data_IF_990742440128
#
_entry.id   IF_990742440128
#
_cell.length_a   1.000
_cell.length_b   1.000
_cell.length_c   1.000
_cell.angle_alpha   90.00
_cell.angle_beta   90.00
_cell.angle_gamma   90.00
#
_symmetry.space_group_name_H-M   'P 1'
#
loop_
_entity.id
_entity.type
_entity.pdbx_description
1 polymer ?
#
# COMPACT_ATOMS: atom_id res chain seq x y z
N UNK A 1 -11.57 10.80 -22.84
CA UNK A 1 -11.75 9.90 -21.76
C UNK A 1 -12.51 10.97 -20.96
N UNK A 2 -13.99 11.27 -21.21
CA UNK A 2 -14.50 12.32 -19.90
C UNK A 2 -14.50 11.68 -18.47
N UNK A 3 -13.69 12.30 -17.40
CA UNK A 3 -13.62 11.75 -15.91
C UNK A 3 -13.87 12.50 -15.44
N UNK A 4 -15.57 11.82 -14.56
CA UNK A 4 -16.47 13.05 -13.85
C UNK A 4 -16.07 12.94 -12.27
N UNK A 5 -16.03 13.92 -11.71
CA UNK A 5 -15.52 13.97 -9.98
C UNK A 5 -16.79 14.07 -9.56
N UNK A 6 -16.39 13.16 -8.72
CA UNK A 6 -17.69 13.21 -8.01
C UNK A 6 -17.09 13.48 -5.80
N UNK A 7 -17.86 14.06 -5.27
CA UNK A 7 -17.35 15.24 -4.30
C UNK A 7 -19.08 14.56 -3.09
N UNK A 8 -19.22 13.84 -2.33
CA UNK A 8 -19.88 13.86 -1.36
C UNK A 8 -20.38 14.85 -1.22
N UNK A 9 -22.18 15.13 -0.70
CA UNK A 9 -22.68 16.24 -0.45
C UNK A 9 -22.61 16.18 1.30
N UNK A 10 -22.42 16.86 2.30
CA UNK A 10 -22.22 16.98 3.63
C UNK A 10 -23.50 17.98 3.97
N UNK A 11 -24.64 16.93 4.29
CA UNK A 11 -25.66 17.34 4.56
C UNK A 11 -25.47 17.06 6.33
N UNK A 12 -24.88 17.67 7.05
CA UNK A 12 -25.29 17.76 8.78
C UNK A 12 -24.72 19.07 9.38
N UNK A 13 -26.07 19.62 9.30
CA UNK A 13 -26.56 20.83 10.00
C UNK A 13 -25.75 21.10 11.57
N UNK A 14 -25.54 19.71 12.23
CA UNK A 14 -26.06 20.05 13.94
C UNK A 14 -24.43 19.69 14.30
N UNK A 15 -22.99 19.60 13.65
CA UNK A 15 -21.96 19.48 14.03
C UNK A 15 -20.80 20.90 14.26
N UNK A 16 -21.48 22.12 13.28
CA UNK A 16 -20.96 23.35 13.63
C UNK A 16 -21.10 23.99 14.76
N UNK A 17 -21.64 24.23 15.39
CA UNK A 17 -22.06 24.51 16.65
C UNK A 17 -21.40 24.14 18.01
N UNK A 18 -20.66 22.83 17.89
CA UNK A 18 -19.93 22.20 19.01
C UNK A 18 -18.35 22.62 18.54
N UNK A 19 -17.69 23.26 17.36
CA UNK A 19 -16.47 23.73 17.54
C UNK A 19 -15.50 25.73 17.85
N UNK A 20 -17.18 25.81 17.55
CA UNK A 20 -17.07 27.01 18.03
C UNK A 20 -16.91 27.35 19.42
N UNK A 21 -17.22 26.59 20.69
CA UNK A 21 -17.29 26.68 22.09
C UNK A 21 -16.42 25.72 22.33
N UNK A 22 -15.43 25.27 21.44
CA UNK A 22 -14.12 24.49 22.16
C UNK A 22 -12.81 26.04 21.58
N UNK A 23 -12.76 26.66 20.51
CA UNK A 23 -11.44 27.46 20.22
C UNK A 23 -11.94 28.53 20.75
N UNK A 24 -13.08 28.99 21.74
CA UNK A 24 -12.86 30.07 22.65
C UNK A 24 -12.15 29.63 23.96
N UNK A 25 -11.95 28.96 24.13
CA UNK A 25 -11.05 28.14 25.47
C UNK A 25 -10.15 28.22 25.25
N UNK A 26 -9.07 27.76 24.16
CA UNK A 26 -7.57 27.73 24.21
C UNK A 26 -6.84 28.42 23.57
N UNK A 27 -7.66 29.47 23.05
CA UNK A 27 -7.03 31.02 22.66
C UNK A 27 -6.28 32.10 23.73
N UNK A 28 -6.95 31.59 24.91
CA UNK A 28 -6.34 32.07 26.08
C UNK A 28 -4.93 32.24 27.27
N UNK A 29 -4.47 30.64 26.45
CA UNK A 29 -3.50 30.24 26.93
C UNK A 29 -2.05 29.70 26.53
N UNK A 30 -2.40 30.69 25.50
CA UNK A 30 -0.35 30.54 24.22
C UNK A 30 0.07 31.93 24.38
N UNK A 31 -0.42 32.72 24.90
CA UNK A 31 -0.21 34.15 24.89
C UNK A 31 0.80 34.70 25.69
N UNK A 32 1.82 33.79 26.17
CA UNK A 32 2.61 33.98 27.58
C UNK A 32 3.76 33.30 27.50
N UNK A 33 4.26 32.46 26.50
CA UNK A 33 5.94 31.64 26.57
C UNK A 33 6.17 31.61 25.31
N UNK A 34 6.41 33.15 24.39
CA UNK A 34 6.93 33.32 23.53
C UNK A 34 7.64 34.69 23.34
N UNK A 35 9.02 34.79 24.35
CA UNK A 35 9.59 36.00 24.61
C UNK A 35 11.05 35.96 24.51
N UNK A 36 11.41 34.99 24.57
CA UNK A 36 13.24 34.58 24.62
C UNK A 36 13.53 34.29 23.45
N UNK A 37 14.84 33.94 23.38
CA UNK A 37 15.90 33.02 22.12
C UNK A 37 15.80 33.77 20.83
N UNK A 38 15.82 35.02 19.81
CA UNK A 38 16.91 35.23 19.17
C UNK A 38 18.05 35.77 19.44
N UNK A 39 19.10 35.07 19.41
CA UNK A 39 19.98 35.65 18.82
C UNK A 39 21.37 34.43 19.42
N UNK A 40 22.63 34.47 18.23
CA UNK A 40 23.69 33.68 18.44
C UNK A 40 23.44 31.94 17.68
N UNK A 41 24.70 31.82 16.84
CA UNK A 41 25.42 32.22 16.13
C UNK A 41 26.06 31.94 15.06
N UNK A 42 26.27 32.33 13.88
CA UNK A 42 27.08 32.10 12.84
C UNK A 42 28.53 31.57 12.94
N UNK A 43 29.41 30.33 12.21
CA UNK A 43 30.12 29.83 12.00
C UNK A 43 30.26 28.35 12.20
N UNK A 44 31.17 27.68 11.78
CA UNK A 44 32.13 27.71 10.25
C UNK A 44 31.61 26.90 9.61
N UNK A 45 32.28 27.45 8.18
CA UNK A 45 32.38 26.34 6.73
C UNK A 45 34.03 26.60 6.99
N UNK A 46 34.45 24.84 6.69
CA UNK A 46 35.52 24.70 6.34
C UNK A 46 36.12 23.36 7.13
N UNK A 47 35.78 21.95 6.78
CA UNK A 47 36.91 21.66 6.49
C UNK A 47 36.47 19.89 5.73
N UNK A 48 37.63 19.29 4.92
CA UNK A 48 37.94 18.30 4.16
C UNK A 48 37.23 17.95 3.02
N UNK A 49 37.58 18.26 1.99
CA UNK A 49 38.48 17.35 1.03
C UNK A 49 39.35 16.37 0.41
N UNK A 50 39.24 15.18 -0.07
CA UNK A 50 39.77 14.25 -0.03
C UNK A 50 39.35 13.04 1.24
N UNK A 51 38.96 11.96 0.73
CA UNK A 51 40.29 10.78 -0.10
C UNK A 51 39.17 9.76 -0.56
N UNK A 52 39.28 9.76 -2.39
CA UNK A 52 38.81 8.38 -2.73
C UNK A 52 40.47 7.72 -3.03
N UNK A 53 40.08 6.87 -2.27
CA UNK A 53 40.96 5.32 -2.74
C UNK A 53 40.42 3.98 -2.66
N UNK A 54 39.49 2.74 -3.05
CA UNK A 54 39.38 1.73 -3.42
C UNK A 54 38.33 1.24 -3.93
N UNK A 55 38.19 1.21 -5.25
CA UNK A 55 37.62 -0.08 -5.62
C UNK A 55 38.73 -0.97 -6.28
N UNK A 56 38.65 -2.25 -5.57
CA UNK A 56 39.06 -3.11 -6.49
C UNK A 56 39.58 -4.33 -5.23
N UNK A 57 38.43 -5.25 -5.11
CA UNK A 57 38.41 -6.63 -4.29
C UNK A 57 37.62 -6.93 -4.10
N UNK A 58 36.45 -7.52 -5.33
CA UNK A 58 35.67 -8.61 -4.94
C UNK A 58 35.60 -8.93 -6.91
N UNK A 59 36.26 -9.78 -7.16
CA UNK A 59 36.22 -10.37 -8.62
C UNK A 59 37.06 -11.78 -7.95
N UNK A 60 35.79 -13.30 -8.08
CA UNK A 60 36.95 -14.29 -7.64
C UNK A 60 36.19 -15.00 -6.37
N UNK A 61 35.19 -15.64 -6.41
CA UNK A 61 35.40 -16.94 -5.77
C UNK A 61 34.05 -17.59 -5.97
N UNK A 62 33.85 -19.13 -6.69
CA UNK A 62 33.06 -20.10 -7.11
C UNK A 62 31.37 -19.52 -7.18
N UNK A 63 31.25 -19.95 -8.41
CA UNK A 63 30.92 -20.73 -9.49
C UNK A 63 31.46 -22.28 -8.77
N UNK A 64 30.17 -22.77 -8.17
CA UNK A 64 29.88 -24.45 -8.69
C UNK A 64 28.40 -24.47 -7.64
N UNK A 65 27.35 -24.72 -8.55
CA UNK A 65 26.18 -25.28 -7.97
C UNK A 65 25.53 -26.00 -9.16
N UNK A 66 25.92 -27.41 -9.97
CA UNK A 66 25.71 -28.14 -10.73
C UNK A 66 23.99 -28.57 -10.38
N UNK A 67 23.57 -28.76 -11.00
CA UNK A 67 22.17 -29.36 -11.35
C UNK A 67 22.15 -30.37 -10.01
N UNK A 68 20.54 -30.83 -9.33
CA UNK A 68 20.44 -31.52 -8.91
C UNK A 68 19.20 -31.99 -9.83
N UNK A 69 19.28 -33.21 -10.16
CA UNK A 69 18.14 -34.06 -10.63
C UNK A 69 16.96 -34.13 -9.68
N UNK A 70 15.56 -33.97 -10.54
CA UNK A 70 14.33 -34.40 -10.28
C UNK A 70 14.08 -35.78 -10.43
N UNK A 71 14.53 -36.47 -9.35
CA UNK A 71 13.88 -38.01 -9.13
C UNK A 71 12.46 -37.72 -8.51
N UNK A 72 11.47 -38.33 -8.96
CA UNK A 72 9.73 -38.36 -8.10
C UNK A 72 9.93 -39.15 -6.92
N UNK A 73 9.30 -38.77 -6.34
CA UNK A 73 8.84 -40.03 -4.38
C UNK A 73 7.65 -39.74 -4.75
N UNK A 74 7.02 -41.22 -4.46
CA UNK A 74 5.99 -41.30 -4.53
C UNK A 74 5.10 -40.99 -3.29
N UNK A 75 3.81 -40.78 -2.75
CA UNK A 75 3.36 -40.62 -1.98
C UNK A 75 3.79 -41.31 -0.28
N UNK A 76 4.16 -39.97 0.50
CA UNK A 76 3.90 -40.08 1.74
C UNK A 76 2.50 -40.01 2.19
N UNK A 77 2.11 -41.01 3.30
CA UNK A 77 0.82 -40.08 3.99
C UNK A 77 1.32 -38.29 4.41
N UNK A 78 -0.23 -38.27 4.77
CA UNK A 78 -0.69 -36.72 5.07
C UNK A 78 0.17 -36.64 7.04
N UNK A 79 1.00 -35.66 7.05
CA UNK A 79 1.23 -35.69 8.29
C UNK A 79 0.59 -35.22 9.07
N UNK A 80 0.13 -35.83 10.24
CA UNK A 80 -0.59 -35.67 11.61
C UNK A 80 -0.53 -34.54 12.42
N UNK A 81 -1.61 -34.08 12.27
CA UNK A 81 -2.20 -32.69 11.91
C UNK A 81 -1.29 -31.99 13.55
N UNK A 82 -0.57 -31.08 13.38
CA UNK A 82 -0.04 -30.16 14.16
C UNK A 82 -1.17 -29.25 14.85
N UNK A 83 -0.91 -28.91 15.91
CA UNK A 83 -1.91 -28.31 16.34
C UNK A 83 -2.33 -27.24 15.26
N UNK A 84 -3.74 -26.65 15.29
CA UNK A 84 -3.93 -25.68 14.54
C UNK A 84 -4.03 -24.32 15.29
N UNK A 85 -3.35 -23.90 14.25
CA UNK A 85 -2.67 -22.26 14.85
C UNK A 85 -3.49 -21.37 15.05
N UNK A 86 -3.69 -20.56 15.73
CA UNK A 86 -4.94 -19.82 16.01
C UNK A 86 -4.93 -18.98 14.72
N UNK A 87 -6.23 -18.48 13.99
CA UNK A 87 -6.60 -17.66 13.05
C UNK A 87 -6.25 -16.38 13.19
N UNK A 88 -5.31 -15.90 13.23
CA UNK A 88 -5.62 -13.64 13.45
C UNK A 88 -6.00 -13.06 12.35
N UNK A 89 -6.61 -12.07 12.39
CA UNK A 89 -7.30 -11.08 11.35
C UNK A 89 -6.51 -9.63 11.92
N UNK A 90 -5.75 -8.79 11.57
CA UNK A 90 -5.39 -7.40 11.31
C UNK A 90 -6.69 -6.72 10.36
N UNK A 91 -6.73 -5.27 10.89
CA UNK A 91 -7.11 -4.33 10.05
C UNK A 91 -6.30 -3.33 9.52
N UNK A 92 -6.26 -2.80 8.60
CA UNK A 92 -5.84 -1.68 7.60
C UNK A 92 -6.86 -0.76 7.53
N UNK A 93 -6.41 0.88 8.37
CA UNK A 93 -7.81 1.85 8.34
C UNK A 93 -7.07 2.98 7.67
N UNK A 94 -7.65 3.83 7.05
CA UNK A 94 -6.97 4.90 6.29
C UNK A 94 -7.78 6.39 6.56
N UNK A 95 -8.63 5.89 7.19
CA UNK A 95 -9.52 6.82 8.46
C UNK A 95 -9.41 7.00 10.04
N UNK A 96 -9.86 8.25 10.53
CA UNK A 96 -10.07 8.37 11.73
C UNK A 96 -11.49 7.87 12.35
N UNK A 97 -12.65 7.54 11.36
CA UNK A 97 -13.86 7.17 11.39
C UNK A 97 -13.48 5.29 11.58
N UNK A 98 -12.79 4.32 10.80
CA UNK A 98 -12.25 3.51 10.59
C UNK A 98 -11.41 2.62 11.49
N UNK A 99 -10.30 3.58 12.06
CA UNK A 99 -9.88 3.44 13.25
C UNK A 99 -11.00 3.45 14.26
N UNK A 100 -11.48 4.31 14.75
CA UNK A 100 -12.29 4.24 15.77
C UNK A 100 -13.72 3.06 15.86
N UNK A 101 -14.28 2.45 14.67
CA UNK A 101 -14.54 1.25 14.58
C UNK A 101 -14.10 0.46 14.65
N UNK A 102 -12.22 0.22 14.19
CA UNK A 102 -12.12 -0.94 14.11
C UNK A 102 -11.69 -1.21 15.91
N UNK A 103 -11.18 -0.25 16.59
CA UNK A 103 -10.96 -0.25 18.14
C UNK A 103 -11.88 -0.74 18.78
N UNK A 104 -13.52 -1.15 18.04
CA UNK A 104 -15.12 -0.95 19.11
C UNK A 104 -15.04 -3.11 18.72
N UNK A 105 -13.88 -3.48 17.77
CA UNK A 105 -13.96 -4.82 17.52
C UNK A 105 -13.00 -5.71 18.67
N UNK A 106 -14.33 -6.53 19.51
CA UNK A 106 -13.41 -7.36 20.87
C UNK A 106 -12.20 -7.97 20.13
N UNK A 107 -12.47 -8.59 19.49
CA UNK A 107 -12.15 -9.82 18.64
C UNK A 107 -10.57 -9.74 18.16
N UNK A 108 -10.13 -8.44 17.36
CA UNK A 108 -9.36 -7.73 17.28
C UNK A 108 -8.28 -7.52 17.68
N UNK A 109 -6.95 -7.75 17.59
CA UNK A 109 -6.00 -7.43 18.59
C UNK A 109 -4.69 -6.31 17.82
N UNK A 110 -5.33 -6.25 16.46
CA UNK A 110 -4.47 -5.45 15.80
C UNK A 110 -4.57 -4.77 15.05
N UNK A 111 -4.53 -3.59 14.73
CA UNK A 111 -4.75 -2.26 14.02
C UNK A 111 -3.84 -1.80 13.29
N UNK A 112 -3.55 -1.88 11.99
CA UNK A 112 -2.73 -1.07 10.91
C UNK A 112 -3.37 0.06 10.64
N UNK A 113 -2.44 1.14 10.38
CA UNK A 113 -3.09 2.33 9.68
C UNK A 113 -1.98 3.01 8.49
N UNK A 114 -2.26 3.65 7.45
CA UNK A 114 -2.06 4.07 6.20
C UNK A 114 -2.62 5.42 5.83
N UNK A 115 -2.34 6.67 6.70
CA UNK A 115 -2.72 7.86 6.25
C UNK A 115 -1.71 7.98 5.53
N UNK A 116 -2.22 8.37 4.10
CA UNK A 116 -1.56 8.82 2.85
C UNK A 116 -1.17 10.72 3.56
N UNK A 117 -1.38 10.91 4.07
CA UNK A 117 -1.16 12.58 4.29
C UNK A 117 -0.62 12.38 5.76
N UNK A 118 -0.55 11.52 6.22
CA UNK A 118 0.26 11.91 7.90
C UNK A 118 0.03 12.67 8.87
N UNK A 119 -1.60 13.45 8.83
CA UNK A 119 -1.91 14.16 9.73
C UNK A 119 -3.05 13.29 10.52
N UNK A 120 -3.58 13.51 11.69
CA UNK A 120 -4.02 12.57 12.30
C UNK A 120 -3.79 11.33 12.83
N UNK A 121 -2.00 10.96 12.47
CA UNK A 121 -1.61 9.62 12.61
C UNK A 121 -1.16 9.96 13.60
N UNK A 122 -0.78 10.57 14.48
CA UNK A 122 -0.26 10.15 16.12
C UNK A 122 -1.26 10.07 16.65
N UNK A 123 -2.33 10.49 16.12
CA UNK A 123 -4.08 10.51 17.43
C UNK A 123 -4.41 9.36 16.89
N UNK A 124 -4.36 8.63 15.59
CA UNK A 124 -4.49 7.24 15.49
C UNK A 124 -3.67 5.97 15.96
N UNK A 125 -2.69 6.43 15.98
CA UNK A 125 -1.93 5.44 17.26
C UNK A 125 -2.06 5.68 18.48
N UNK A 126 -2.20 6.66 19.08
CA UNK A 126 -2.25 7.17 20.33
C UNK A 126 -3.62 6.58 20.74
N UNK A 127 -5.18 6.73 19.76
CA UNK A 127 -6.68 5.96 20.15
C UNK A 127 -6.20 4.23 19.98
N UNK A 128 -5.46 3.90 19.54
CA UNK A 128 -4.99 2.42 18.94
C UNK A 128 -4.37 1.74 20.36
N UNK A 129 -3.95 2.64 20.80
CA UNK A 129 -2.98 1.92 22.01
C UNK A 129 -3.76 2.17 23.08
N UNK A 130 -4.72 3.37 23.02
CA UNK A 130 -5.66 3.40 24.29
C UNK A 130 -6.57 2.26 24.21
N UNK A 131 -6.99 2.03 23.45
CA UNK A 131 -8.04 0.24 23.32
C UNK A 131 -7.39 -0.76 23.43
N UNK A 132 -5.86 -0.75 23.74
CA UNK A 132 -4.97 -1.83 24.72
C UNK A 132 -5.39 -2.83 23.26
N UNK A 133 -4.87 -2.07 22.29
CA UNK A 133 -4.21 -3.02 20.49
C UNK A 133 -3.36 -2.60 19.85
N UNK A 134 -2.79 -3.87 19.55
CA UNK A 134 -1.31 -3.63 19.05
C UNK A 134 -1.69 -2.47 17.56
N UNK A 135 -0.34 -2.14 17.28
CA UNK A 135 -0.36 -0.53 16.09
C UNK A 135 0.70 -1.36 15.51
N UNK A 136 0.41 -0.82 14.11
CA UNK A 136 1.11 -0.98 12.69
C UNK A 136 1.24 0.01 12.11
N UNK A 137 2.07 0.59 11.74
CA UNK A 137 2.04 1.83 11.12
C UNK A 137 2.89 1.68 9.87
N UNK A 138 1.98 2.04 8.49
CA UNK A 138 2.29 1.32 6.85
C UNK A 138 3.11 3.46 6.59
N UNK A 139 4.66 2.33 6.43
CA UNK A 139 5.41 3.12 5.49
C UNK A 139 5.13 3.55 4.34
N UNK A 140 6.04 4.82 3.61
CA UNK A 140 5.65 5.22 2.29
C UNK A 140 6.23 4.30 1.48
N UNK A 141 5.42 4.03 0.19
CA UNK A 141 5.65 2.98 -1.07
C UNK A 141 6.88 3.38 -1.96
N UNK A 142 6.42 4.61 -1.67
CA UNK A 142 7.40 5.67 -2.88
C UNK A 142 8.12 6.32 -1.45
N UNK A 143 9.65 6.35 -1.93
CA UNK A 143 10.85 7.42 -1.59
C UNK A 143 10.99 8.23 -2.43
N UNK A 144 11.46 9.82 -2.39
CA UNK A 144 12.35 10.20 -3.37
C UNK A 144 13.30 10.83 -2.40
N UNK A 145 14.49 11.36 -3.16
CA UNK A 145 15.02 12.35 -2.70
C UNK A 145 14.62 13.07 -2.08
N UNK A 146 15.78 13.10 -0.85
CA UNK A 146 15.12 14.64 0.51
C UNK A 146 14.14 13.81 1.28
N UNK A 147 13.32 12.92 1.31
CA UNK A 147 12.14 11.88 1.85
C UNK A 147 13.11 10.94 2.74
N UNK A 148 14.34 11.18 2.97
CA UNK A 148 14.95 10.02 3.63
C UNK A 148 15.72 10.03 5.53
N UNK A 149 15.09 10.80 5.59
CA UNK A 149 14.82 11.34 6.85
C UNK A 149 13.30 10.52 7.59
N UNK A 150 11.97 10.37 6.60
CA UNK A 150 11.06 10.45 7.06
C UNK A 150 11.05 8.60 8.17
N UNK A 151 11.69 8.16 8.28
CA UNK A 151 11.81 6.96 9.17
C UNK A 151 12.29 6.84 10.39
N UNK A 152 12.55 8.61 10.62
CA UNK A 152 12.82 8.95 11.93
C UNK A 152 11.43 9.60 12.25
N UNK A 153 10.49 9.85 11.54
CA UNK A 153 9.31 10.37 11.81
C UNK A 153 8.25 9.37 12.24
N UNK A 154 8.40 8.31 11.08
CA UNK A 154 7.97 6.80 11.25
C UNK A 154 8.36 5.76 13.16
N UNK A 155 9.48 6.14 13.41
CA UNK A 155 9.84 5.70 14.90
C UNK A 155 9.46 6.67 15.84
N UNK A 156 9.08 7.97 15.33
CA UNK A 156 8.63 8.79 16.94
C UNK A 156 7.31 8.44 17.42
N UNK A 157 6.26 7.93 16.10
CA UNK A 157 5.24 7.64 16.20
C UNK A 157 4.98 6.93 17.50
N UNK A 158 5.91 6.00 17.83
CA UNK A 158 5.89 5.08 18.62
C UNK A 158 4.87 3.52 18.72
N UNK A 159 4.90 3.30 17.34
CA UNK A 159 4.08 2.00 17.06
C UNK A 159 4.88 0.62 17.36
N UNK A 160 4.19 -0.18 17.97
CA UNK A 160 4.60 -1.69 17.87
C UNK A 160 5.32 -2.50 16.92
N UNK A 161 4.60 -1.99 15.32
CA UNK A 161 5.66 -2.31 13.91
C UNK A 161 5.12 -1.11 13.43
N UNK A 162 6.27 -1.38 12.20
CA UNK A 162 6.20 -0.69 11.00
C UNK A 162 6.36 -2.00 9.50
N UNK A 163 5.29 -1.17 8.98
CA UNK A 163 4.91 -2.49 7.66
C UNK A 163 5.70 -1.90 6.69
N UNK A 164 6.58 -2.47 6.08
CA UNK A 164 7.67 -1.83 5.53
C UNK A 164 7.41 -2.53 4.09
N UNK A 165 7.44 -0.89 3.55
CA UNK A 165 6.72 -1.28 2.05
C UNK A 165 7.50 -0.62 0.92
N UNK A 166 9.31 -0.17 1.42
CA UNK A 166 10.46 0.04 0.46
C UNK A 166 11.32 -0.98 0.82
N UNK A 167 12.17 -1.30 0.12
CA UNK A 167 13.47 -2.23 0.04
C UNK A 167 14.36 -1.21 0.46
N UNK A 168 14.51 -0.13 -0.01
CA UNK A 168 15.64 0.83 0.35
C UNK A 168 15.25 0.91 2.18
N UNK A 169 14.06 0.94 2.50
CA UNK A 169 13.35 1.53 3.97
C UNK A 169 13.85 0.41 4.84
N UNK A 170 13.64 -1.00 4.20
CA UNK A 170 13.94 -2.22 4.99
C UNK A 170 15.66 -1.87 4.89
N UNK A 171 16.28 -1.86 4.35
CA UNK A 171 18.07 -1.54 4.45
C UNK A 171 18.61 -0.80 5.41
N UNK A 172 17.44 0.29 5.16
CA UNK A 172 18.22 1.38 6.15
C UNK A 172 17.89 0.38 7.57
N UNK A 173 16.45 0.38 8.21
CA UNK A 173 16.40 -0.01 9.22
C UNK A 173 17.33 -1.10 9.83
N UNK A 174 17.80 -2.15 9.21
CA UNK A 174 18.62 -2.94 9.01
C UNK A 174 19.76 -2.66 8.81
N UNK A 175 20.70 -1.86 8.80
CA UNK A 175 22.03 -1.63 8.99
C UNK A 175 21.88 -0.37 10.20
N UNK A 176 20.61 -0.18 10.39
CA UNK A 176 21.07 0.61 11.99
C UNK A 176 20.39 -0.40 13.31
N UNK A 177 20.50 -1.59 13.17
CA UNK A 177 20.77 -2.56 14.08
C UNK A 177 19.10 -3.26 13.88
N UNK A 178 18.42 -3.15 13.08
CA UNK A 178 17.09 -3.60 13.18
C UNK A 178 16.09 -3.27 14.21
N UNK A 179 15.06 -4.67 14.26
CA UNK A 179 14.38 -4.78 15.54
C UNK A 179 14.69 -4.91 16.62
N UNK A 180 14.82 -3.55 17.70
CA UNK A 180 15.17 -3.53 18.81
C UNK A 180 16.39 -2.01 18.59
N UNK A 181 17.05 -2.29 17.60
CA UNK A 181 18.09 -1.13 17.60
C UNK A 181 17.71 0.15 17.97
N UNK A 182 18.64 0.83 18.88
CA UNK A 182 18.53 2.08 19.43
C UNK A 182 19.29 2.82 18.53
N UNK A 183 18.59 4.08 18.85
CA UNK A 183 19.61 5.67 17.80
C UNK A 183 19.51 6.02 18.74
N UNK A 184 20.75 6.93 18.73
CA UNK A 184 21.01 8.29 19.94
C UNK A 184 20.15 9.07 18.91
N UNK A 185 19.30 10.14 19.55
CA UNK A 185 18.60 11.41 19.41
C UNK A 185 18.41 12.40 20.33
N UNK A 186 17.97 13.34 19.55
CA UNK A 186 17.22 14.53 20.52
C UNK A 186 16.02 14.12 21.88
N UNK A 187 15.46 13.27 21.75
CA UNK A 187 14.92 12.61 22.85
C UNK A 187 15.27 11.68 23.77
N UNK A 188 15.15 12.11 25.09
CA UNK A 188 15.09 10.86 25.92
C UNK A 188 15.04 10.16 25.55
N UNK A 189 15.49 8.85 25.55
CA UNK A 189 15.26 7.43 25.28
C UNK A 189 15.62 7.15 24.58
N UNK A 190 16.17 8.07 23.35
CA UNK A 190 16.52 7.73 21.99
C UNK A 190 15.76 6.79 21.27
N UNK A 191 15.48 6.76 19.86
CA UNK A 191 14.25 6.22 19.16
C UNK A 191 14.86 4.64 18.74
N UNK A 192 13.91 3.67 18.90
CA UNK A 192 13.67 1.99 19.20
C UNK A 192 12.98 1.92 18.21
N UNK A 193 13.93 0.70 16.76
CA UNK A 193 13.14 0.88 16.09
C UNK A 193 12.09 -0.60 16.20
N UNK A 194 11.19 -0.73 15.83
CA UNK A 194 10.55 -1.42 16.08
C UNK A 194 10.22 -2.80 15.73
N UNK A 195 9.47 -3.43 15.75
CA UNK A 195 9.25 -5.04 14.86
C UNK A 195 8.94 -4.13 13.37
N UNK A 196 9.11 -5.00 12.16
CA UNK A 196 9.42 -4.77 10.96
C UNK A 196 8.87 -5.88 10.06
N UNK A 197 7.35 -5.53 9.57
CA UNK A 197 6.12 -6.47 8.84
C UNK A 197 6.67 -6.03 7.07
N UNK A 198 6.86 -6.76 6.73
CA UNK A 198 7.34 -6.63 5.21
C UNK A 198 5.70 -6.89 4.48
N UNK A 199 5.20 -5.75 3.98
CA UNK A 199 4.42 -5.66 3.04
C UNK A 199 4.03 -5.98 1.17
N UNK A 200 3.21 -6.28 0.80
CA UNK A 200 3.16 -6.90 -0.47
C UNK A 200 3.72 -5.98 -1.80
N UNK A 201 3.99 -4.91 -1.37
CA UNK A 201 5.11 -4.44 -2.51
C UNK A 201 6.58 -4.27 -2.54
N UNK A 202 7.39 -5.11 -1.35
CA UNK A 202 8.28 -5.68 -1.82
C UNK A 202 8.59 -6.90 -2.70
N UNK A 203 7.48 -7.21 -3.30
CA UNK A 203 7.38 -8.39 -4.69
C UNK A 203 7.73 -9.90 -4.05
N UNK A 204 7.59 -9.83 -2.47
CA UNK A 204 7.90 -11.34 -2.52
C UNK A 204 7.07 -12.52 -3.08
N UNK A 205 7.68 -12.85 -4.08
CA UNK A 205 6.36 -13.54 -4.94
C UNK A 205 6.69 -15.21 -5.63
N UNK A 206 8.08 -15.51 -4.75
CA UNK A 206 8.67 -17.23 -4.90
C UNK A 206 9.03 -17.50 -3.49
N UNK A 207 9.15 -18.45 -3.36
CA UNK A 207 10.23 -18.90 -1.85
C UNK A 207 11.53 -18.48 -1.74
N UNK A 208 12.52 -18.03 -2.76
CA UNK A 208 13.78 -17.82 -2.59
C UNK A 208 13.38 -15.92 -2.34
N UNK A 209 12.23 -15.32 -2.94
CA UNK A 209 12.84 -13.94 -2.05
C UNK A 209 11.96 -13.94 -0.80
N UNK A 210 11.00 -14.68 -0.44
CA UNK A 210 10.58 -14.78 0.31
C UNK A 210 11.17 -14.76 1.72
N UNK A 211 12.34 -15.94 1.67
CA UNK A 211 13.22 -16.42 2.85
C UNK A 211 14.08 -15.23 2.69
N UNK A 212 14.50 -14.70 1.63
CA UNK A 212 15.47 -13.69 1.92
C UNK A 212 15.02 -12.51 2.31
N UNK A 213 13.58 -11.72 2.37
CA UNK A 213 12.68 -10.87 3.04
C UNK A 213 12.96 -11.20 4.39
N UNK A 214 12.32 -12.17 4.91
CA UNK A 214 12.21 -13.19 6.40
C UNK A 214 13.59 -13.22 7.00
N UNK A 215 14.87 -13.73 5.64
CA UNK A 215 15.79 -13.37 6.72
C UNK A 215 16.49 -12.36 7.10
N UNK A 216 16.10 -11.45 6.19
CA UNK A 216 16.68 -10.04 6.65
C UNK A 216 15.66 -9.22 7.85
N UNK A 217 15.60 -9.93 8.77
CA UNK A 217 14.84 -9.42 9.72
C UNK A 217 13.45 -8.59 9.74
N UNK A 218 12.48 -9.26 8.70
CA UNK A 218 11.02 -9.12 8.97
C UNK A 218 10.60 -10.11 10.12
N UNK A 219 9.55 -9.86 10.51
CA UNK A 219 8.89 -10.78 11.44
C UNK A 219 7.27 -11.26 10.72
N UNK A 220 7.41 -10.62 10.00
CA UNK A 220 6.00 -11.03 9.14
C UNK A 220 6.04 -10.43 7.66
N UNK A 221 5.69 -11.35 6.34
CA UNK A 221 5.82 -11.17 5.40
C UNK A 221 4.32 -10.93 4.46
N UNK A 222 3.87 -10.28 3.93
CA UNK A 222 3.03 -10.22 2.93
C UNK A 222 3.53 -10.79 1.32
N UNK A 223 2.68 -11.53 0.83
CA UNK A 223 3.67 -12.05 -0.32
C UNK A 223 2.54 -10.88 -1.10
N UNK A 224 3.37 -10.63 -2.45
CA UNK A 224 3.06 -9.89 -3.55
C UNK A 224 1.34 -10.14 -4.29
N UNK A 225 1.39 -8.97 -4.95
CA UNK A 225 -0.10 -8.94 -5.61
C UNK A 225 0.05 -10.19 -7.05
N UNK A 226 1.07 -10.06 -7.56
CA UNK A 226 1.32 -10.88 -8.86
C UNK A 226 1.24 -12.37 -9.02
N UNK A 227 0.77 -12.87 -7.59
CA UNK A 227 0.26 -14.38 -7.29
C UNK A 227 -0.79 -14.49 -6.99
N UNK A 228 -1.58 -15.77 -7.62
CA UNK A 228 -2.69 -16.24 -7.49
C UNK A 228 -3.17 -16.94 -6.00
N UNK A 229 -4.37 -16.69 -5.60
CA UNK A 229 -4.28 -18.06 -4.32
C UNK A 229 -3.51 -19.10 -3.99
N UNK A 230 -3.76 -19.92 -5.04
CA UNK A 230 -3.00 -20.98 -5.37
C UNK A 230 -1.49 -20.74 -5.34
N UNK A 231 -0.73 -19.95 -6.11
CA UNK A 231 0.25 -19.66 -6.09
C UNK A 231 0.68 -19.55 -4.70
N UNK A 232 0.17 -18.63 -3.78
CA UNK A 232 0.33 -18.07 -2.49
C UNK A 232 0.38 -19.48 -1.58
N UNK A 233 -0.48 -20.35 -1.77
CA UNK A 233 -0.61 -21.71 -0.79
C UNK A 233 0.30 -22.92 -1.40
N UNK A 234 1.20 -22.69 -2.56
CA UNK A 234 2.44 -23.55 -2.64
C UNK A 234 3.08 -22.89 -2.08
N UNK A 235 3.30 -21.42 -2.25
CA UNK A 235 5.06 -20.57 -1.61
C UNK A 235 4.74 -21.03 0.07
N UNK A 236 3.17 -21.13 0.50
CA UNK A 236 3.61 -21.11 2.08
C UNK A 236 4.19 -22.81 2.30
N UNK A 237 3.38 -23.64 1.87
CA UNK A 237 3.89 -25.19 1.49
C UNK A 237 5.56 -25.41 1.49
N UNK A 238 6.15 -24.58 0.50
CA UNK A 238 7.55 -24.64 -0.27
C UNK A 238 8.52 -24.05 1.51
N UNK A 239 7.76 -23.22 1.78
CA UNK A 239 8.82 -22.56 2.89
C UNK A 239 8.43 -23.16 4.37
N UNK A 240 7.52 -24.39 4.35
CA UNK A 240 7.44 -24.80 5.53
C UNK A 240 6.84 -24.67 6.87
N UNK A 241 5.61 -25.15 7.46
CA UNK A 241 4.72 -24.75 8.35
C UNK A 241 5.22 -23.75 9.07
N UNK A 242 6.66 -23.73 9.76
CA UNK A 242 7.35 -22.69 11.07
C UNK A 242 6.99 -21.14 10.41
N UNK A 243 7.84 -21.01 8.40
CA UNK A 243 7.78 -19.97 8.10
C UNK A 243 6.46 -19.53 7.51
N UNK A 244 6.09 -20.12 6.87
CA UNK A 244 4.42 -19.83 6.81
C UNK A 244 3.59 -19.23 7.43
N UNK A 245 3.59 -19.65 8.57
CA UNK A 245 3.06 -18.90 9.91
C UNK A 245 3.50 -17.14 10.20
N UNK A 246 4.33 -17.25 9.30
CA UNK A 246 5.29 -15.78 8.82
C UNK A 246 4.30 -14.78 8.27
N UNK A 247 4.17 -16.06 7.20
CA UNK A 247 2.96 -15.27 5.77
C UNK A 247 1.82 -14.46 6.60
N UNK A 248 1.26 -13.41 5.63
CA UNK A 248 0.39 -12.38 6.23
C UNK A 248 -0.63 -11.86 4.61
N UNK A 249 -1.76 -12.86 4.78
CA UNK A 249 -2.24 -12.10 3.43
C UNK A 249 -3.32 -11.41 3.71
N UNK A 250 -3.33 -10.38 2.80
CA UNK A 250 -4.33 -9.78 2.64
C UNK A 250 -5.57 -10.28 1.71
N UNK A 251 -7.14 -10.66 2.84
CA UNK A 251 -7.94 -11.21 2.22
C UNK A 251 -8.86 -10.10 2.27
N UNK A 252 -8.73 -9.02 2.09
CA UNK A 252 -10.03 -7.92 1.58
C UNK A 252 -9.09 -6.43 1.00
N UNK A 253 -8.88 -6.46 0.03
CA UNK A 253 -8.97 -4.74 -0.71
C UNK A 253 -9.16 -3.98 -1.79
N UNK A 254 -9.12 -2.85 -1.95
CA UNK A 254 -9.24 -2.44 -3.15
C UNK A 254 -7.75 -2.15 -3.43
N UNK A 255 -7.38 -2.54 -4.94
CA UNK A 255 -6.15 -2.76 -5.78
C UNK A 255 -5.54 -0.51 -5.55
N UNK A 256 -4.76 -0.65 -5.38
CA UNK A 256 -4.20 1.22 -5.83
C UNK A 256 -3.75 0.68 -7.64
N UNK A 257 -4.57 0.89 -8.46
CA UNK A 257 -4.31 1.21 -9.98
C UNK A 257 -3.90 2.24 -10.66
N UNK A 258 -3.45 3.46 -9.72
CA UNK A 258 -2.61 4.37 -10.82
C UNK A 258 -2.04 5.28 -9.29
N UNK A 259 -1.06 5.13 -9.69
CA UNK A 259 -0.29 6.77 -9.09
C UNK A 259 0.09 7.87 -10.03
N UNK A 260 -0.48 8.56 -9.87
CA UNK A 260 0.19 10.01 -10.68
C UNK A 260 0.63 11.36 -9.78
N UNK A 261 1.79 11.97 -10.64
CA UNK A 261 2.35 13.38 -9.43
C UNK A 261 1.02 14.30 -10.26
N UNK A 262 0.10 13.96 -10.93
CA UNK A 262 -1.25 15.37 -11.15
C UNK A 262 -1.64 14.93 -10.40
N UNK A 263 -1.79 16.01 -9.36
CA UNK A 263 -2.86 16.09 -8.59
C UNK A 263 -4.04 16.29 -8.63
N UNK A 264 -5.15 15.73 -8.73
CA UNK A 264 -6.40 16.01 -9.64
C UNK A 264 -6.84 16.83 -8.32
N UNK A 265 -6.96 16.82 -7.02
CA UNK A 265 -7.59 17.96 -5.82
C UNK A 265 -6.77 19.49 -6.33
N UNK A 266 -5.58 19.44 -6.17
CA UNK A 266 -4.78 20.74 -6.60
C UNK A 266 -5.31 21.25 -8.09
N UNK A 267 -5.92 20.48 -8.94
CA UNK A 267 -6.26 21.07 -10.66
C UNK A 267 -7.45 21.41 -10.56
N UNK A 268 -8.42 20.39 -9.75
CA UNK A 268 -9.76 21.15 -9.98
C UNK A 268 -10.74 21.71 -8.75
N UNK A 269 -9.71 21.36 -7.33
CA UNK A 269 -10.63 21.96 -6.40
C UNK A 269 -9.90 23.28 -5.81
N UNK A 270 -8.93 24.00 -6.49
CA UNK A 270 -7.99 24.93 -6.06
C UNK A 270 -7.67 26.27 -7.27
N UNK A 271 -7.34 27.26 -7.04
CA UNK A 271 -6.46 28.04 -7.73
C UNK A 271 -5.40 27.84 -8.15
N UNK A 272 -4.58 27.21 -7.31
CA UNK A 272 -3.29 27.22 -7.15
C UNK A 272 -2.69 25.97 -8.11
N UNK A 273 -1.41 25.80 -8.51
CA UNK A 273 -1.16 25.15 -9.67
C UNK A 273 -0.24 23.79 -8.80
N UNK A 274 0.82 24.11 -7.66
CA UNK A 274 1.60 22.68 -7.32
C UNK A 274 0.93 23.05 -5.42
N UNK A 275 2.05 22.38 -4.48
CA UNK A 275 1.71 21.60 -3.16
C UNK A 275 1.62 22.89 -2.28
N UNK A 276 2.34 23.72 -2.69
CA UNK A 276 2.71 25.26 -1.77
C UNK A 276 1.85 26.12 -1.74
N UNK A 277 0.95 26.02 -2.74
CA UNK A 277 -0.21 27.60 -3.13
C UNK A 277 -1.43 26.69 -3.18
N UNK A 278 -1.60 25.32 -3.55
CA UNK A 278 -3.25 24.72 -3.57
C UNK A 278 -3.95 24.98 -2.36
N UNK A 279 -3.44 25.65 -1.35
CA UNK A 279 -4.49 25.33 0.19
C UNK A 279 -5.16 24.14 0.75
N UNK A 280 -4.31 22.91 -0.05
CA UNK A 280 -4.27 21.54 0.63
C UNK A 280 -5.75 20.88 0.55
N UNK A 281 -6.86 21.17 -0.60
CA UNK A 281 -8.23 21.21 -0.37
C UNK A 281 -8.51 19.22 -0.42
N UNK A 282 -7.60 18.68 -0.20
CA UNK A 282 -7.38 17.34 -0.13
C UNK A 282 -7.79 16.65 1.37
N UNK A 283 -7.00 17.72 2.13
CA UNK A 283 -7.55 17.39 3.60
C UNK A 283 -8.78 17.69 3.92
N UNK A 284 -10.09 17.94 3.17
CA UNK A 284 -11.46 18.30 3.68
C UNK A 284 -12.39 17.45 2.54
N UNK A 285 -11.80 16.87 1.48
CA UNK A 285 -12.68 16.84 0.26
C UNK A 285 -12.10 15.65 -0.19
N UNK A 286 -13.26 14.63 -0.27
CA UNK A 286 -13.19 13.18 -0.38
C UNK A 286 -13.37 13.10 -2.03
N UNK A 287 -12.37 12.65 -2.68
CA UNK A 287 -12.44 12.54 -4.18
C UNK A 287 -12.63 11.22 -4.86
N UNK A 288 -13.68 10.72 -5.86
CA UNK A 288 -13.56 9.73 -6.53
C UNK A 288 -13.76 9.87 -7.86
N UNK A 289 -12.97 9.18 -8.63
CA UNK A 289 -13.59 9.21 -10.09
C UNK A 289 -14.12 8.27 -10.82
N UNK A 290 -15.11 8.79 -11.31
CA UNK A 290 -16.18 7.92 -11.66
C UNK A 290 -16.48 7.52 -13.66
N UNK A 291 -15.75 5.81 -13.42
CA UNK A 291 -15.71 5.21 -14.93
C UNK A 291 -16.66 5.24 -15.42
N UNK A 292 -16.73 5.02 -16.93
CA UNK A 292 -17.48 4.89 -18.03
C UNK A 292 -18.84 3.92 -17.73
N UNK A 293 -18.73 3.16 -16.59
CA UNK A 293 -19.66 2.13 -16.09
C UNK A 293 -20.35 2.44 -14.68
N UNK A 294 -20.01 3.53 -14.56
CA UNK A 294 -20.36 4.22 -13.34
C UNK A 294 -19.83 3.64 -12.05
N UNK A 295 -18.68 2.93 -12.04
CA UNK A 295 -18.15 3.03 -10.84
C UNK A 295 -17.27 3.77 -9.99
N UNK A 296 -17.21 4.13 -8.84
CA UNK A 296 -16.67 4.96 -8.51
C UNK A 296 -15.51 4.86 -7.43
N UNK A 297 -14.03 4.94 -8.23
CA UNK A 297 -12.69 5.14 -7.90
C UNK A 297 -12.47 6.25 -6.65
N UNK A 298 -11.82 5.29 -5.69
CA UNK A 298 -11.70 6.42 -4.98
C UNK A 298 -10.23 6.95 -4.94
N UNK A 299 -9.85 8.42 -4.87
CA UNK A 299 -8.87 9.06 -5.16
C UNK A 299 -8.31 9.51 -3.45
N UNK A 300 -7.20 9.25 -3.52
CA UNK A 300 -6.67 9.55 -2.52
C UNK A 300 -4.85 10.49 -2.28
N UNK A 301 -5.00 12.00 -2.27
CA UNK A 301 -3.62 12.63 -2.05
C UNK A 301 -2.52 11.76 -0.88
N UNK A 302 -1.10 11.65 -1.39
CA UNK A 302 0.19 11.75 -0.11
C UNK A 302 0.58 12.91 0.29
N UNK A 303 1.81 13.03 1.13
CA UNK A 303 1.99 14.40 1.42
C UNK A 303 3.15 14.87 0.26
N UNK A 304 3.16 13.82 -0.21
CA UNK A 304 4.07 14.50 -1.83
C UNK A 304 3.40 15.05 -2.96
N UNK A 305 1.39 15.51 -2.33
CA UNK A 305 0.81 15.39 -3.58
C UNK A 305 0.76 14.70 -4.65
N UNK A 306 0.82 13.01 -4.77
CA UNK A 306 0.55 12.41 -5.54
C UNK A 306 -0.45 11.82 -5.43
N UNK A 307 -1.17 11.62 -6.39
CA UNK A 307 -2.73 10.79 -6.08
C UNK A 307 -2.45 9.20 -6.79
N UNK A 308 -2.95 8.47 -5.60
CA UNK A 308 -3.39 7.33 -5.45
C UNK A 308 -4.56 6.82 -5.96
N UNK A 309 -4.79 6.42 -7.17
CA UNK A 309 -6.61 5.85 -7.79
C UNK A 309 -6.82 4.29 -7.48
N UNK A 310 -7.60 4.35 -6.68
CA UNK A 310 -7.74 2.76 -5.81
C UNK A 310 -8.91 2.38 -6.62
N UNK A 311 -9.18 0.95 -7.07
CA UNK A 311 -10.29 0.38 -7.87
C UNK A 311 -11.91 0.19 -6.96
N UNK A 312 -12.50 0.42 -7.91
CA UNK A 312 -13.31 0.50 -7.07
C UNK A 312 -14.38 -0.57 -6.40
N UNK A 313 -13.75 -1.65 -7.12
CA UNK A 313 -14.12 -2.81 -6.82
C UNK A 313 -13.26 -3.79 -5.72
N UNK A 314 -13.70 -4.08 -4.22
CA UNK A 314 -12.72 -4.82 -3.73
C UNK A 314 -12.47 -6.27 -4.64
N UNK A 315 -11.61 -6.64 -4.34
CA UNK A 315 -10.34 -8.03 -4.31
C UNK A 315 -10.65 -8.34 -2.88
N UNK A 316 -11.46 -9.87 -3.01
CA UNK A 316 -11.43 -10.78 -0.89
C UNK A 316 -11.31 -11.89 -1.75
N UNK A 317 -10.57 -12.64 -0.63
CA UNK A 317 -9.88 -13.80 -0.49
C UNK A 317 -10.92 -14.70 0.46
N UNK A 318 -12.17 -14.30 0.85
CA UNK A 318 -12.95 -15.15 1.71
C UNK A 318 -13.55 -16.76 1.28
N UNK A 319 -13.56 -16.69 -0.02
CA UNK A 319 -13.95 -18.08 -0.40
C UNK A 319 -12.51 -19.04 -0.53
N UNK A 320 -11.40 -18.31 -0.82
CA UNK A 320 -10.16 -18.92 -0.71
C UNK A 320 -9.64 -19.11 0.41
N UNK A 321 -10.37 -18.85 1.65
CA UNK A 321 -9.57 -19.00 2.99
C UNK A 321 -8.85 -20.39 3.44
N UNK A 322 -9.96 -21.32 3.10
CA UNK A 322 -9.92 -22.39 3.54
C UNK A 322 -8.52 -23.32 3.03
N UNK A 323 -8.61 -23.19 1.39
CA UNK A 323 -7.38 -23.36 0.37
C UNK A 323 -6.00 -22.93 1.36
N UNK A 324 -5.83 -21.61 1.95
CA UNK A 324 -4.50 -21.19 2.16
C UNK A 324 -4.61 -21.56 3.76
N UNK A 325 -5.94 -21.76 4.68
CA UNK A 325 -5.63 -22.13 6.23
C UNK A 325 -4.78 -23.48 5.76
N UNK A 326 -5.35 -23.84 4.75
CA UNK A 326 -4.27 -25.12 5.09
C UNK A 326 -3.10 -25.22 4.60
N UNK A 327 -2.93 -24.10 4.04
CA UNK A 327 -1.61 -24.37 3.41
C UNK A 327 -0.32 -23.33 4.40
N UNK A 328 -1.13 -23.82 5.76
CA UNK A 328 -0.49 -23.30 6.92
C UNK A 328 -0.33 -22.11 7.24
N UNK A 329 -1.16 -20.84 6.27
CA UNK A 329 -1.36 -19.22 6.84
C UNK A 329 -2.08 -19.19 7.58
N UNK A 330 -1.82 -18.59 8.73
CA UNK A 330 -2.75 -18.27 10.17
C UNK A 330 -3.22 -16.89 9.81
N UNK A 331 -2.72 -15.56 9.60
CA UNK A 331 -2.69 -14.20 9.42
C UNK A 331 -3.34 -14.03 8.27
N UNK A 332 -4.25 -12.94 8.28
CA UNK A 332 -5.08 -12.47 7.37
C UNK A 332 -5.49 -10.99 7.67
N UNK A 333 -5.21 -10.15 6.40
CA UNK A 333 -5.21 -8.53 6.91
C UNK A 333 -6.38 -8.26 6.18
N UNK A 334 -7.38 -7.32 6.65
CA UNK A 334 -8.44 -6.69 5.83
C UNK A 334 -7.61 -5.27 5.77
N UNK A 335 -7.70 -4.57 4.17
CA UNK A 335 -7.81 -3.25 4.00
C UNK A 335 -8.63 -2.76 3.63
N UNK A 336 -8.98 -1.80 4.49
CA UNK A 336 -10.06 -0.44 4.26
C UNK A 336 -9.63 0.45 3.52
N UNK A 337 -10.39 0.60 2.66
CA UNK A 337 -10.32 2.17 1.89
C UNK A 337 -11.46 2.75 1.68
N UNK A 338 -12.63 2.27 1.06
CA UNK A 338 -13.97 3.56 0.95
C UNK A 338 -14.85 2.35 1.70
N UNK A 339 -14.57 2.16 2.16
CA UNK A 339 -15.69 1.01 3.53
C UNK A 339 -15.77 2.32 4.62
N UNK A 340 -17.62 2.31 4.73
CA UNK A 340 -17.65 2.70 5.80
C UNK A 340 -17.33 2.66 6.73
N UNK A 341 -17.92 3.50 8.18
CA UNK A 341 -16.85 3.04 9.82
C UNK A 341 -18.26 1.69 9.91
N UNK A 342 -19.37 2.41 9.81
CA UNK A 342 -20.34 0.98 10.27
C UNK A 342 -19.59 -0.34 9.59
N UNK A 343 -19.31 -0.67 8.73
CA UNK A 343 -19.22 -1.63 7.84
C UNK A 343 -17.89 -2.51 8.58
N UNK A 344 -16.87 -1.83 9.48
CA UNK A 344 -15.67 -2.49 9.57
C UNK A 344 -15.75 -3.73 11.02
N UNK A 345 -16.41 -3.59 11.43
CA UNK A 345 -17.36 -4.61 12.12
C UNK A 345 -17.79 -5.93 11.72
N UNK A 346 -18.79 -6.01 10.82
CA UNK A 346 -19.59 -6.64 10.57
C UNK A 346 -18.23 -7.26 9.05
N UNK A 347 -17.62 -6.70 8.65
CA UNK A 347 -16.63 -7.25 7.45
C UNK A 347 -15.76 -8.29 8.46
N UNK A 348 -15.07 -7.78 9.59
CA UNK A 348 -14.39 -8.12 10.43
C UNK A 348 -14.60 -9.96 10.71
N UNK A 349 -16.35 -9.15 11.39
CA UNK A 349 -16.98 -10.88 11.71
C UNK A 349 -17.40 -12.00 10.80
N UNK A 350 -17.51 -11.09 9.10
CA UNK A 350 -17.83 -12.26 7.92
C UNK A 350 -16.34 -13.20 7.91
N UNK A 351 -15.15 -12.26 7.80
CA UNK A 351 -13.91 -13.10 7.87
C UNK A 351 -13.55 -14.49 8.86
N UNK A 352 -13.52 -13.85 9.79
CA UNK A 352 -13.86 -14.68 10.99
C UNK A 352 -14.57 -15.91 10.92
N UNK A 353 -16.22 -15.23 10.96
CA UNK A 353 -17.01 -16.79 10.45
C UNK A 353 -16.53 -17.55 9.66
N UNK A 354 -16.49 -17.21 8.74
CA UNK A 354 -15.76 -17.94 7.42
C UNK A 354 -14.51 -18.88 7.61
N UNK A 355 -13.44 -18.44 8.39
CA UNK A 355 -11.98 -19.04 9.16
C UNK A 355 -12.66 -20.43 9.87
N UNK A 356 -13.79 -19.57 11.09
CA UNK A 356 -14.33 -20.73 11.66
C UNK A 356 -14.79 -21.87 11.08
N UNK A 357 -16.14 -20.91 10.05
CA UNK A 357 -17.01 -22.27 9.37
C UNK A 357 -16.94 -22.09 7.71
N UNK A 358 -16.13 -22.90 6.70
CA UNK A 358 -16.06 -22.60 5.53
C UNK A 358 -17.25 -22.67 5.04
N UNK A 359 -18.37 -23.37 5.26
CA UNK A 359 -19.76 -23.23 4.78
C UNK A 359 -20.19 -21.81 4.78
N UNK A 360 -20.24 -21.03 5.06
CA UNK A 360 -20.60 -19.82 5.29
C UNK A 360 -19.85 -18.81 4.40
N UNK A 361 -19.07 -19.15 3.44
CA UNK A 361 -17.99 -18.54 2.39
C UNK A 361 -18.42 -17.76 1.45
N UNK A 362 -19.68 -18.67 0.57
CA UNK A 362 -21.07 -18.38 -0.45
C UNK A 362 -21.33 -17.19 0.07
N UNK A 363 -22.50 -17.35 1.44
CA UNK A 363 -23.14 -16.07 1.94
C UNK A 363 -22.37 -14.88 1.97
N UNK A 364 -21.25 -15.04 3.00
CA UNK A 364 -20.73 -13.74 2.79
C UNK A 364 -19.78 -13.45 1.42
N UNK A 365 -19.89 -14.13 1.16
CA UNK A 365 -19.37 -13.54 -0.47
C UNK A 365 -20.90 -12.43 -1.16
N UNK A 366 -21.86 -13.05 -1.28
CA UNK A 366 -22.97 -12.29 -1.61
C UNK A 366 -23.24 -11.26 -0.40
N UNK A 367 -23.20 -11.09 0.27
CA UNK A 367 -23.03 -9.83 1.46
C UNK A 367 -21.89 -8.87 1.27
N UNK A 368 -20.62 -9.29 1.26
CA UNK A 368 -19.73 -8.65 0.09
C UNK A 368 -19.96 -7.63 -0.82
N UNK A 369 -20.61 -8.34 -1.72
CA UNK A 369 -21.04 -7.97 -3.21
C UNK A 369 -22.05 -6.55 -2.69
N UNK A 370 -22.73 -6.19 -1.27
CA UNK A 370 -23.46 -5.13 -1.34
C UNK A 370 -22.91 -4.33 -0.50
N UNK A 371 -21.71 -4.59 0.18
CA UNK A 371 -20.74 -2.69 0.35
C UNK A 371 -21.04 -2.37 0.16
N UNK A 372 -21.80 -1.11 0.79
CA UNK A 372 -21.70 0.44 -0.02
C UNK A 372 -20.10 0.83 -0.13
N UNK A 373 -19.36 1.91 -1.03
CA UNK A 373 -18.59 2.97 -0.44
C UNK A 373 -19.19 3.67 -0.16
N UNK A 374 -18.67 5.04 0.19
CA UNK A 374 -18.38 6.28 0.85
C UNK A 374 -19.83 7.33 0.16
N UNK A 375 -19.93 7.05 -1.18
CA UNK A 375 -21.00 7.47 -2.18
C UNK A 375 -22.63 6.64 -2.00
N UNK A 376 -22.26 5.31 -0.86
CA UNK A 376 -23.38 4.90 -0.79
C UNK A 376 -24.05 3.65 -2.00
N UNK A 377 -23.11 3.54 -2.85
CA UNK A 377 -23.10 2.49 -4.20
C UNK A 377 -22.35 1.43 -3.91
N UNK A 378 -22.65 0.40 -3.79
CA UNK A 378 -22.22 -0.77 -4.11
C UNK A 378 -21.42 -1.08 -5.27
N UNK A 379 -20.39 -1.37 -5.11
CA UNK A 379 -19.31 -1.35 -6.22
C UNK A 379 -18.71 -3.02 -6.17
N UNK A 380 -19.46 -3.66 -5.19
CA UNK A 380 -18.92 -5.03 -5.42
C UNK A 380 -17.72 -5.54 -5.25
N UNK A 381 -17.47 -6.83 -5.10
CA UNK A 381 -16.59 -8.09 -5.33
C UNK A 381 -15.78 -8.95 -6.39
N UNK A 382 -14.35 -8.79 -6.41
CA UNK A 382 -13.85 -9.75 -7.24
C UNK A 382 -12.97 -10.75 -6.93
N UNK A 383 -12.50 -11.91 -7.59
CA UNK A 383 -11.45 -12.09 -7.08
C UNK A 383 -9.99 -11.64 -7.18
N UNK A 384 -10.38 -10.82 -8.44
CA UNK A 384 -9.04 -10.08 -9.10
C UNK A 384 -7.85 -11.24 -9.43
N UNK A 385 -6.40 -10.58 -9.45
CA UNK A 385 -5.61 -11.57 -9.20
C UNK A 385 -5.52 -13.07 -8.47
N UNK A 386 -6.64 -12.69 -7.18
CA UNK A 386 -6.40 -14.12 -6.35
C UNK A 386 -6.85 -15.49 -7.49
N UNK A 387 -7.56 -14.91 -8.46
CA UNK A 387 -8.16 -16.19 -9.77
C UNK A 387 -7.08 -16.73 -10.25
N UNK A 388 -7.00 -18.07 -10.30
CA UNK A 388 -6.29 -18.71 -11.22
C UNK A 388 -6.61 -19.09 -12.24
N UNK A 389 -6.60 -18.50 -13.31
CA UNK A 389 -6.74 -18.74 -14.55
C UNK A 389 -5.79 -19.72 -15.06
N UNK A 390 -6.13 -21.01 -15.50
CA UNK A 390 -5.27 -22.18 -16.43
C UNK A 390 -4.00 -21.01 -17.42
N UNK A 391 -3.13 -21.03 -17.35
CA UNK A 391 -2.50 -20.28 -18.66
C UNK A 391 -3.01 -21.54 -19.96
N UNK A 392 -3.18 -20.23 -20.91
CA UNK A 392 -3.95 -21.39 -22.01
C UNK A 392 -2.80 -21.95 -22.53
N UNK A 393 -2.60 -22.81 -22.78
CA UNK A 393 -1.67 -23.68 -23.96
C UNK A 393 -0.97 -22.86 -25.03
N UNK A 394 0.43 -22.89 -25.40
CA UNK A 394 1.14 -22.24 -26.73
C UNK A 394 0.21 -22.58 -27.95
N UNK A 395 -0.22 -23.58 -28.19
CA UNK A 395 -1.45 -24.20 -29.00
C UNK A 395 -2.36 -23.05 -29.08
N UNK A 396 -3.48 -22.56 -27.65
CA UNK A 396 -4.69 -21.88 -27.62
C UNK A 396 -4.47 -20.10 -27.73
N UNK A 397 -2.99 -19.67 -27.84
CA UNK A 397 -3.12 -18.36 -27.90
C UNK A 397 -3.22 -18.28 -29.37
N UNK A 398 -3.94 -16.70 -29.32
CA UNK A 398 -4.10 -16.57 -30.49
C UNK A 398 -2.68 -15.60 -30.99
N UNK A 399 -2.13 -16.13 -32.35
CA UNK A 399 -1.16 -15.94 -32.99
C UNK A 399 -0.55 -14.57 -32.81
N UNK A 400 0.66 -13.89 -32.49
CA UNK A 400 0.64 -12.45 -32.37
C UNK A 400 0.30 -12.00 -33.83
N UNK A 401 -0.08 -10.73 -33.82
CA UNK A 401 -0.07 -10.04 -35.48
C UNK A 401 1.21 -10.07 -36.41
N UNK A 402 2.67 -10.00 -35.40
CA UNK A 402 3.80 -10.02 -35.98
C UNK A 402 4.28 -11.86 -36.67
N UNK A 403 3.89 -12.59 -35.82
CA UNK A 403 3.88 -13.97 -36.59
C UNK A 403 2.44 -14.81 -37.24
N UNK A 404 1.56 -14.00 -37.25
CA UNK A 404 0.59 -14.21 -38.43
C UNK A 404 0.84 -13.36 -39.73
N UNK A 405 1.59 -11.99 -39.69
CA UNK A 405 2.37 -11.50 -40.73
C UNK A 405 3.85 -11.93 -41.34
N UNK A 406 4.72 -12.85 -40.30
CA UNK A 406 5.65 -12.65 -40.71
C UNK A 406 6.23 -14.36 -40.50
N UNK A 407 5.22 -15.23 -39.91
CA UNK A 407 5.54 -16.51 -39.49
C UNK A 407 5.51 -17.51 -40.61
N UNK A 408 5.04 -17.37 -41.88
CA UNK A 408 5.14 -18.98 -42.75
C UNK A 408 6.30 -18.38 -43.74
N UNK A 409 6.94 -19.58 -43.95
CA UNK A 409 7.96 -19.83 -44.88
C UNK A 409 7.90 -19.26 -46.20
N UNK A 410 8.94 -18.15 -46.29
CA UNK A 410 8.73 -17.23 -47.49
C UNK A 410 8.10 -15.72 -47.60
N UNK A 411 7.79 -15.22 -46.41
CA UNK A 411 7.62 -14.41 -46.18
C UNK A 411 8.98 -13.09 -46.35
N UNK A 412 9.00 -12.45 -47.79
CA UNK A 412 10.11 -11.53 -47.86
C UNK A 412 10.04 -10.22 -47.41
N UNK A 413 11.12 -9.77 -46.34
CA UNK A 413 10.51 -8.37 -45.89
C UNK A 413 10.51 -7.18 -47.02
N UNK A 414 9.42 -6.99 -47.66
CA UNK A 414 9.46 -5.76 -48.43
C UNK A 414 9.17 -4.75 -47.54
N UNK A 415 10.63 -4.24 -46.72
CA UNK A 415 10.78 -3.05 -46.20
C UNK A 415 10.22 -1.57 -47.21
N UNK A 416 9.05 -1.64 -47.62
CA UNK A 416 8.56 -0.05 -47.60
C UNK A 416 9.18 1.18 -46.29
N UNK A 417 10.39 1.54 -46.43
CA UNK A 417 10.45 2.50 -46.12
C UNK A 417 9.86 3.60 -46.43
N UNK A 418 8.75 4.01 -45.50
CA UNK A 418 8.15 5.69 -46.17
C UNK A 418 8.66 6.75 -45.83
N UNK A 419 9.94 6.87 -46.80
CA UNK A 419 10.19 8.06 -45.93
C UNK A 419 9.12 9.14 -45.78
N UNK A 420 9.33 10.00 -45.05
CA UNK A 420 8.32 11.10 -44.34
C UNK A 420 8.71 11.75 -45.86
N UNK A 421 7.47 12.31 -46.33
CA UNK A 421 7.23 13.67 -47.37
C UNK A 421 7.82 14.98 -46.92
N UNK A 422 9.00 15.43 -47.14
CA UNK A 422 9.25 16.86 -46.92
C UNK A 422 8.05 18.08 -47.52
N UNK A 423 7.24 18.22 -46.66
CA UNK A 423 6.17 18.97 -46.37
C UNK A 423 6.25 20.48 -45.82
N UNK A 424 6.89 21.20 -46.18
CA UNK A 424 6.84 22.74 -45.67
C UNK A 424 5.55 23.38 -45.05
N UNK A 425 5.97 23.12 -44.05
CA UNK A 425 4.60 23.81 -43.34
C UNK A 425 5.28 25.44 -42.78
N UNK A 426 4.34 26.56 -43.91
CA UNK A 426 4.54 28.09 -43.41
C UNK A 426 4.18 28.49 -41.90
N UNK A 427 5.51 29.04 -41.40
CA UNK A 427 4.33 29.86 -39.91
C UNK A 427 3.43 30.30 -40.59
N UNK A 428 2.49 30.83 -40.43
CA UNK A 428 1.14 31.66 -40.20
C UNK A 428 0.82 31.99 -38.45
N UNK A 429 2.35 33.19 -37.98
CA UNK A 429 1.78 33.61 -37.06
C UNK A 429 0.62 34.09 -37.01
N UNK A 430 -0.52 33.79 -35.81
CA UNK A 430 -1.20 34.64 -35.38
C UNK A 430 -0.84 36.12 -34.65
N UNK A 431 -1.60 37.16 -35.28
CA UNK A 431 -0.88 38.70 -34.93
C UNK A 431 -1.10 39.31 -33.35
N UNK A 432 -0.30 39.98 -32.91
CA UNK A 432 -0.45 40.91 -31.85
C UNK A 432 -1.93 41.49 -32.27
N UNK A 433 -2.83 41.09 -31.24
CA UNK A 433 -3.25 42.48 -30.96
C UNK A 433 -3.59 43.68 -30.30
N UNK A 434 -3.02 44.68 -30.70
CA UNK A 434 -2.50 46.34 -29.94
C UNK A 434 -2.94 47.34 -31.11
N UNK A 435 -4.15 47.94 -30.06
CA UNK A 435 -4.15 49.24 -30.16
C UNK A 435 -5.95 49.75 -30.70
N UNK A 436 -6.45 50.45 -30.02
CA UNK A 436 -6.76 51.52 -29.18
C UNK A 436 -7.70 51.91 -28.80
N UNK A 437 -7.86 53.10 -27.92
CA UNK A 437 -9.28 53.63 -27.54
C UNK A 437 -8.83 54.40 -26.09
#
# INVERSE_FOLDING_TARGET
MAVELVVPSLLSSTLMRAEEAVTKTTASAVTKTTASAVTKTTANADAVTKTTANADAVTATTANVDAVAVTGHAGAPPPRAAGRQAVQFSVLCRTPEQVAAAVRVESLTEVAVDFLEVHGLQLAVDTIRAAGKRVVVATPRILKPDEERLWKFYLRLGADALLIRSIGLLHKLTSLGGEGGVLAGAHKGGLIIPELHGDFSLNAVNPISAGGFLASGLKRLTPGHDISAKQMAQLARSLGPVTAARLEVIAHQHLAVFHTEHCVFCRFLSDGDNYTNCGHPCETNQVHLRDSNGNDHLVLADMGCRNTVFNAQAQSAIDLMPRLLSAGISRFRIELVDEPAETVGPLLRAYEHVARDPTRAREAWKWLQTIPDANGNAQGVTLGSLHHKEERSRGDLKLTKTRQLYGQPGAELQHKVVKRAEGTATLSGNPMGGGGG
#
